data_IF_920132659726
#
_entry.id   IF_920132659726
#
_cell.length_a   1.000
_cell.length_b   1.000
_cell.length_c   1.000
_cell.angle_alpha   90.00
_cell.angle_beta   90.00
_cell.angle_gamma   90.00
#
_symmetry.space_group_name_H-M   'P 1'
#
loop_
_entity.id
_entity.type
_entity.pdbx_description
1 polymer ?
#
# COMPACT_ATOMS: atom_id res chain seq x y z
N UNK A 1 1.95 -29.78 -9.58
CA UNK A 1 0.59 -30.73 -10.62
C UNK A 1 -0.14 -29.62 -10.78
N UNK A 2 -1.52 -29.75 -11.34
CA UNK A 2 -2.57 -29.04 -10.98
C UNK A 2 -3.35 -28.55 -10.15
N UNK A 3 -2.78 -29.05 -9.02
CA UNK A 3 -3.14 -29.07 -7.85
C UNK A 3 -2.96 -27.74 -7.35
N UNK A 4 -1.50 -27.73 -7.04
CA UNK A 4 -1.07 -26.48 -6.91
C UNK A 4 -1.58 -24.64 -7.29
N UNK A 5 -2.21 -25.31 -8.89
CA UNK A 5 -2.38 -23.78 -9.17
C UNK A 5 -4.16 -23.21 -8.81
N UNK A 6 -4.78 -24.45 -8.38
CA UNK A 6 -6.35 -24.27 -7.56
C UNK A 6 -5.87 -23.32 -6.63
N UNK A 7 -4.76 -23.59 -5.22
CA UNK A 7 -4.81 -22.56 -4.44
C UNK A 7 -4.78 -20.82 -4.76
N UNK A 8 -3.92 -20.95 -5.56
CA UNK A 8 -3.32 -19.42 -6.28
C UNK A 8 -4.75 -18.85 -7.10
N UNK A 9 -5.71 -19.44 -6.93
CA UNK A 9 -6.91 -19.10 -8.05
C UNK A 9 -7.56 -18.05 -6.83
N UNK A 10 -7.69 -18.33 -5.41
CA UNK A 10 -8.07 -17.84 -4.40
C UNK A 10 -7.85 -16.62 -3.59
N UNK A 11 -8.88 -16.14 -2.78
CA UNK A 11 -8.15 -14.49 -2.58
C UNK A 11 -7.19 -14.64 -1.44
N UNK A 12 -7.02 -15.85 -0.64
CA UNK A 12 -6.09 -15.75 0.55
C UNK A 12 -5.23 -17.02 0.62
N UNK A 13 -3.97 -17.30 0.70
CA UNK A 13 -3.43 -18.58 1.02
C UNK A 13 -2.72 -18.57 2.53
N UNK A 14 -3.06 -19.45 3.29
CA UNK A 14 -2.47 -19.72 4.77
C UNK A 14 -1.76 -20.52 4.64
N UNK A 15 -0.72 -20.72 4.85
CA UNK A 15 0.53 -21.72 4.85
C UNK A 15 1.15 -22.03 6.69
N UNK A 16 1.28 -23.57 6.90
CA UNK A 16 1.84 -23.40 8.01
C UNK A 16 3.37 -23.93 7.72
N UNK A 17 3.86 -23.62 8.58
CA UNK A 17 5.63 -23.43 8.77
C UNK A 17 6.44 -24.91 8.73
N UNK A 18 7.13 -25.29 8.12
CA UNK A 18 7.56 -26.31 8.46
C UNK A 18 6.89 -27.75 7.54
N UNK A 19 5.69 -27.37 7.38
CA UNK A 19 4.80 -28.64 7.20
C UNK A 19 3.80 -28.45 5.94
N UNK A 20 3.47 -27.25 5.24
CA UNK A 20 3.02 -26.67 4.15
C UNK A 20 4.10 -26.35 2.80
N UNK A 21 3.79 -27.31 1.72
CA UNK A 21 4.63 -26.89 0.98
C UNK A 21 3.44 -26.84 -0.40
N UNK A 22 4.11 -25.65 -1.23
CA UNK A 22 3.51 -26.23 -2.75
C UNK A 22 4.53 -25.62 -4.08
N UNK A 23 4.83 -26.78 -4.79
CA UNK A 23 4.87 -26.69 -6.09
C UNK A 23 4.70 -27.14 -7.09
N UNK A 24 5.69 -26.74 -8.47
CA UNK A 24 4.79 -27.48 -9.65
C UNK A 24 5.17 -28.81 -9.40
N UNK A 25 6.47 -28.96 -9.87
CA UNK A 25 7.48 -30.12 -9.56
C UNK A 25 8.19 -30.36 -8.41
N UNK A 26 8.03 -31.47 -8.07
CA UNK A 26 9.21 -31.90 -6.62
C UNK A 26 10.46 -31.78 -7.06
N UNK A 27 11.37 -31.64 -5.87
CA UNK A 27 12.28 -31.73 -5.62
C UNK A 27 13.32 -32.63 -7.19
N UNK A 28 12.90 -34.15 -6.87
CA UNK A 28 13.81 -35.06 -7.53
C UNK A 28 13.48 -34.55 -8.99
N UNK A 29 11.89 -34.04 -9.55
CA UNK A 29 12.03 -33.46 -10.55
C UNK A 29 12.68 -32.66 -11.07
N UNK A 30 12.74 -31.39 -10.39
CA UNK A 30 14.17 -30.49 -10.40
C UNK A 30 15.24 -30.80 -10.42
N UNK A 31 15.88 -31.66 -9.45
CA UNK A 31 17.08 -32.30 -9.97
C UNK A 31 17.28 -32.99 -10.83
N UNK A 32 16.52 -33.82 -11.60
CA UNK A 32 16.53 -34.57 -12.65
C UNK A 32 16.45 -33.87 -14.17
N UNK A 33 15.31 -32.91 -14.16
CA UNK A 33 15.72 -31.53 -15.41
C UNK A 33 16.72 -30.61 -15.15
N UNK A 34 16.80 -29.95 -14.35
CA UNK A 34 17.88 -29.19 -14.19
C UNK A 34 19.37 -28.88 -13.66
N UNK A 35 19.39 -29.91 -13.09
CA UNK A 35 20.37 -30.35 -12.13
C UNK A 35 20.88 -29.64 -11.06
N UNK A 36 19.31 -28.95 -10.44
CA UNK A 36 19.39 -28.05 -9.26
C UNK A 36 19.43 -29.46 -7.92
N UNK A 37 20.07 -28.89 -6.76
CA UNK A 37 19.44 -29.92 -5.89
C UNK A 37 19.43 -28.95 -4.93
N UNK A 38 17.87 -29.18 -4.24
CA UNK A 38 17.06 -28.37 -3.33
C UNK A 38 16.01 -29.10 -3.17
N UNK A 39 16.02 -28.88 -1.54
CA UNK A 39 15.01 -29.15 -0.32
C UNK A 39 13.45 -28.71 -0.17
N UNK A 40 12.76 -29.65 -0.17
CA UNK A 40 11.47 -28.96 0.21
C UNK A 40 10.94 -27.63 0.30
N UNK A 41 11.35 -27.58 1.51
CA UNK A 41 11.66 -26.36 2.34
C UNK A 41 11.72 -24.64 1.61
N UNK A 42 13.18 -25.33 0.67
CA UNK A 42 14.31 -23.96 -0.04
C UNK A 42 13.23 -24.14 -1.65
N UNK A 43 12.58 -25.27 -1.53
CA UNK A 43 11.74 -24.82 -3.56
C UNK A 43 10.68 -24.16 -3.37
N UNK A 44 9.49 -24.71 -1.99
CA UNK A 44 7.98 -24.38 -2.45
C UNK A 44 7.34 -24.45 -0.84
N UNK A 45 8.36 -24.24 0.29
CA UNK A 45 7.98 -23.99 1.60
C UNK A 45 6.73 -22.84 2.26
N UNK A 46 6.72 -22.95 2.99
CA UNK A 46 5.72 -21.58 3.63
C UNK A 46 6.88 -20.22 3.71
N UNK A 47 7.84 -20.17 4.31
CA UNK A 47 9.02 -19.50 4.38
C UNK A 47 8.72 -18.79 2.74
N UNK A 48 9.49 -19.48 1.85
CA UNK A 48 9.39 -19.36 0.25
C UNK A 48 8.54 -18.74 -0.16
N UNK A 49 7.84 -19.50 0.07
CA UNK A 49 6.14 -18.65 -0.61
C UNK A 49 5.92 -17.33 0.02
N UNK A 50 6.07 -17.23 1.22
CA UNK A 50 5.26 -15.91 2.05
C UNK A 50 6.57 -14.53 2.00
N UNK A 51 8.02 -15.33 1.74
CA UNK A 51 9.07 -14.29 1.01
C UNK A 51 9.67 -13.87 0.23
N UNK A 52 9.33 -15.02 -0.96
CA UNK A 52 10.10 -14.86 -2.10
C UNK A 52 9.39 -14.56 -3.17
N UNK A 53 8.16 -15.70 -3.86
CA UNK A 53 7.47 -15.67 -4.35
C UNK A 53 5.51 -14.89 -4.49
N UNK A 54 5.48 -14.64 -3.16
CA UNK A 54 3.90 -13.83 -2.97
C UNK A 54 2.92 -14.57 -2.93
N UNK A 55 2.88 -15.90 -2.90
CA UNK A 55 2.01 -16.98 -3.28
C UNK A 55 1.37 -17.29 -1.84
N UNK A 56 1.81 -17.05 -0.82
CA UNK A 56 1.48 -17.21 0.55
C UNK A 56 0.95 -15.73 1.25
N UNK A 57 -0.09 -15.67 1.73
CA UNK A 57 -0.20 -14.17 2.22
C UNK A 57 -0.07 -14.37 4.00
N UNK A 58 -0.17 -15.72 4.33
CA UNK A 58 -0.14 -15.75 5.44
C UNK A 58 0.80 -17.08 6.08
N UNK A 59 1.46 -16.95 7.36
CA UNK A 59 2.55 -18.21 7.63
C UNK A 59 2.01 -18.08 8.88
N UNK A 60 1.99 -19.59 9.35
CA UNK A 60 1.89 -19.09 11.13
C UNK A 60 2.82 -20.64 11.34
N UNK A 61 3.00 -20.39 12.60
CA UNK A 61 3.59 -22.19 13.50
C UNK A 61 2.69 -23.35 13.49
N UNK A 62 1.32 -23.13 13.76
CA UNK A 62 1.00 -24.22 13.70
C UNK A 62 -0.78 -24.22 12.88
N UNK A 63 -1.36 -25.22 12.79
CA UNK A 63 -3.20 -25.34 12.25
C UNK A 63 -3.57 -24.15 13.10
N UNK A 64 -4.14 -24.43 14.08
CA UNK A 64 -4.88 -23.43 14.98
C UNK A 64 -4.73 -22.02 14.95
N UNK A 65 -3.40 -21.87 14.94
CA UNK A 65 -3.25 -20.33 14.61
C UNK A 65 -3.68 -19.91 12.95
N UNK A 66 -3.27 -20.96 12.34
CA UNK A 66 -3.58 -20.66 10.90
C UNK A 66 -5.33 -20.27 10.84
N UNK A 67 -6.22 -21.54 11.35
CA UNK A 67 -7.45 -21.54 12.09
C UNK A 67 -8.22 -20.15 12.37
N UNK A 68 -7.36 -19.54 13.34
CA UNK A 68 -7.42 -18.49 14.05
C UNK A 68 -7.71 -17.27 13.33
N UNK A 69 -6.60 -16.85 12.38
CA UNK A 69 -6.51 -15.98 11.46
C UNK A 69 -7.16 -15.74 10.37
N UNK A 70 -7.62 -16.98 9.93
CA UNK A 70 -8.35 -16.95 8.93
C UNK A 70 -9.90 -16.54 9.06
N UNK A 71 -10.57 -16.93 10.83
CA UNK A 71 -11.99 -16.37 11.30
C UNK A 71 -11.77 -14.94 11.43
N UNK A 72 -10.58 -14.41 11.90
CA UNK A 72 -9.72 -13.00 11.68
C UNK A 72 -10.08 -12.34 10.72
N UNK A 73 -10.07 -12.72 9.35
CA UNK A 73 -9.97 -11.93 8.63
C UNK A 73 -11.13 -12.17 7.86
N UNK A 74 -11.89 -13.41 8.22
CA UNK A 74 -13.41 -13.38 8.05
C UNK A 74 -14.28 -12.41 8.65
N UNK A 75 -13.92 -12.32 9.92
CA UNK A 75 -14.51 -10.94 10.25
C UNK A 75 -14.95 -9.60 9.97
N UNK A 76 -13.15 -9.08 8.91
CA UNK A 76 -13.30 -7.83 8.22
C UNK A 76 -14.27 -7.98 6.89
N UNK A 77 -14.66 -9.36 6.28
CA UNK A 77 -15.56 -9.09 5.32
C UNK A 77 -16.76 -9.08 5.25
N UNK A 78 -17.46 -9.07 4.21
CA UNK A 78 -19.12 -9.02 4.25
C UNK A 78 -19.28 -10.45 3.75
N UNK A 79 -20.57 -11.22 3.91
CA UNK A 79 -20.94 -12.43 3.63
C UNK A 79 -20.92 -13.09 2.14
N UNK A 80 -21.25 -11.88 1.46
CA UNK A 80 -20.85 -11.93 0.09
C UNK A 80 -20.71 -10.41 -0.66
N UNK A 81 -19.96 -10.28 -2.17
CA UNK A 81 -19.92 -9.38 -2.90
C UNK A 81 -20.93 -8.27 -2.95
N UNK A 82 -22.55 -8.36 -2.83
CA UNK A 82 -23.18 -7.58 -3.12
C UNK A 82 -23.64 -6.85 -1.67
N UNK A 83 -22.92 -7.11 -0.22
CA UNK A 83 -23.06 -6.53 0.66
C UNK A 83 -21.75 -5.34 1.30
N UNK A 84 -22.56 -4.53 2.10
CA UNK A 84 -21.22 -3.61 2.27
C UNK A 84 -20.56 -3.93 3.29
N UNK A 85 -19.51 -3.93 3.42
CA UNK A 85 -18.36 -4.33 4.40
C UNK A 85 -18.69 -4.24 5.84
N UNK A 86 -18.62 -5.06 6.75
CA UNK A 86 -19.37 -5.05 8.46
C UNK A 86 -18.73 -3.98 9.06
N UNK A 87 -19.61 -3.24 9.86
CA UNK A 87 -19.82 -1.91 10.53
C UNK A 87 -19.70 -2.97 12.23
N UNK A 88 -18.82 -2.82 12.92
CA UNK A 88 -19.05 -3.22 14.43
C UNK A 88 -19.16 -1.59 15.25
N UNK A 89 -19.72 -2.57 16.45
CA UNK A 89 -19.36 -1.37 17.52
C UNK A 89 -18.13 -0.41 17.94
N UNK A 90 -18.13 0.04 17.73
CA UNK A 90 -16.72 0.95 18.32
C UNK A 90 -16.75 1.73 19.09
N UNK A 91 -15.61 1.08 20.34
CA UNK A 91 -15.62 1.23 21.77
C UNK A 91 -14.69 3.17 21.63
N UNK A 92 -13.89 2.78 20.91
CA UNK A 92 -13.00 4.14 20.69
C UNK A 92 -13.30 5.11 20.55
N UNK A 93 -13.03 6.27 20.83
CA UNK A 93 -13.41 7.56 20.27
C UNK A 93 -12.96 7.93 19.19
N UNK A 94 -14.37 7.95 18.52
CA UNK A 94 -13.65 8.69 16.92
C UNK A 94 -12.96 10.02 16.80
N UNK A 95 -13.36 11.10 17.87
CA UNK A 95 -13.03 12.36 18.00
C UNK A 95 -11.51 12.75 18.53
N UNK A 96 -10.94 11.26 19.02
CA UNK A 96 -9.58 11.02 19.77
C UNK A 96 -8.51 11.75 19.37
N UNK A 97 -7.86 12.64 19.51
CA UNK A 97 -6.39 13.16 19.21
C UNK A 97 -5.50 12.26 19.15
N UNK A 98 -4.52 12.00 18.43
CA UNK A 98 -3.38 10.93 18.27
C UNK A 98 -2.03 12.03 18.71
N UNK A 99 -1.29 12.28 19.83
CA UNK A 99 -0.69 13.61 20.02
C UNK A 99 1.16 12.68 19.09
N UNK A 100 1.23 11.35 19.33
CA UNK A 100 2.20 10.48 19.03
C UNK A 100 2.97 10.73 17.47
N UNK A 101 1.80 11.33 16.42
CA UNK A 101 1.94 11.65 15.32
C UNK A 101 2.46 13.09 14.70
N UNK A 102 2.35 13.85 15.49
CA UNK A 102 3.47 15.25 15.85
C UNK A 102 4.57 15.10 15.64
N UNK A 103 4.73 13.77 16.39
CA UNK A 103 6.59 13.26 15.95
C UNK A 103 7.00 12.28 15.48
N UNK A 104 5.96 11.56 14.73
CA UNK A 104 6.34 10.45 14.48
C UNK A 104 7.12 10.28 13.31
N UNK A 105 7.17 11.57 12.23
CA UNK A 105 8.13 11.75 10.93
C UNK A 105 8.95 12.39 11.17
N UNK A 106 10.62 11.81 11.40
CA UNK A 106 11.60 12.45 11.47
C UNK A 106 11.84 13.89 10.71
N UNK A 107 12.63 15.11 11.56
CA UNK A 107 13.02 16.24 10.78
C UNK A 107 13.49 15.88 9.35
N UNK A 108 15.06 14.87 9.93
CA UNK A 108 15.44 14.48 8.15
C UNK A 108 14.74 13.65 7.46
N UNK A 109 14.30 14.41 6.33
CA UNK A 109 13.71 13.41 5.34
C UNK A 109 14.30 12.16 4.65
N UNK A 110 15.62 11.95 4.85
CA UNK A 110 16.89 10.71 4.79
C UNK A 110 16.41 9.64 5.90
N UNK A 111 15.77 10.12 6.86
CA UNK A 111 15.84 9.02 8.21
C UNK A 111 14.55 8.40 7.87
N UNK A 112 14.73 6.70 8.32
CA UNK A 112 13.37 6.35 7.81
C UNK A 112 12.75 5.99 9.01
N UNK A 113 11.35 5.72 8.94
CA UNK A 113 10.42 5.65 10.10
C UNK A 113 9.65 4.39 9.82
N UNK A 114 8.58 3.67 10.88
CA UNK A 114 7.72 2.50 10.30
C UNK A 114 6.27 3.12 10.34
N UNK A 115 6.11 2.98 8.82
CA UNK A 115 4.30 3.41 8.40
C UNK A 115 2.97 2.94 9.72
N UNK A 116 3.76 1.76 10.43
CA UNK A 116 3.07 1.16 11.27
C UNK A 116 2.69 2.09 12.75
N UNK A 117 3.67 2.82 12.67
CA UNK A 117 3.60 3.83 14.12
C UNK A 117 2.23 4.79 13.60
N UNK A 118 2.37 5.12 12.37
CA UNK A 118 1.19 6.15 12.35
C UNK A 118 -0.37 5.50 11.98
N UNK A 119 -0.19 3.99 11.65
CA UNK A 119 -1.68 3.20 11.25
C UNK A 119 -1.87 2.58 12.58
N UNK A 120 -1.41 2.31 13.31
CA UNK A 120 -2.06 1.30 14.55
C UNK A 120 -2.81 2.68 15.43
N UNK A 121 -1.63 4.00 15.75
CA UNK A 121 -2.41 4.72 16.71
C UNK A 121 -3.75 5.72 16.23
N UNK A 122 -4.09 5.23 14.64
CA UNK A 122 -5.32 5.76 14.05
C UNK A 122 -6.47 5.03 13.84
N UNK A 123 -5.81 3.92 13.96
CA UNK A 123 -7.20 2.81 13.83
C UNK A 123 -7.84 2.28 14.96
N UNK A 124 -8.87 1.29 14.70
CA UNK A 124 -9.43 1.41 16.14
C UNK A 124 -8.80 0.46 17.18
N UNK A 125 -8.71 0.60 18.34
CA UNK A 125 -8.13 -0.01 19.10
C UNK A 125 -6.95 -0.43 18.71
N UNK A 126 -5.99 0.07 18.31
CA UNK A 126 -4.76 0.36 17.82
C UNK A 126 -4.54 -1.26 16.89
N UNK A 127 -5.27 -1.93 16.50
CA UNK A 127 -5.00 -2.96 15.67
C UNK A 127 -5.51 -2.66 14.27
N UNK A 128 -4.09 -3.61 14.10
CA UNK A 128 -4.06 -3.69 12.00
C UNK A 128 -3.48 -4.87 11.78
N UNK A 129 -4.71 -5.73 10.96
CA UNK A 129 -4.05 -7.06 10.62
C UNK A 129 -3.34 -6.86 9.17
N UNK A 130 -2.33 -6.84 9.23
CA UNK A 130 -1.47 -6.86 8.04
C UNK A 130 -1.62 -8.47 7.41
N UNK A 131 -1.67 -7.91 5.85
CA UNK A 131 -1.67 -8.89 4.64
C UNK A 131 -0.24 -9.13 4.34
N UNK A 132 0.30 -10.55 4.13
CA UNK A 132 1.59 -10.70 3.17
C UNK A 132 3.08 -9.52 3.92
N UNK A 133 2.85 -9.50 5.59
CA UNK A 133 3.63 -9.03 6.20
C UNK A 133 5.15 -9.13 6.01
N UNK A 134 5.88 -10.45 5.27
CA UNK A 134 6.95 -11.04 4.78
C UNK A 134 6.82 -10.64 3.51
N UNK A 135 6.22 -10.52 2.42
CA UNK A 135 6.54 -10.16 1.05
C UNK A 135 6.04 -8.53 0.64
N UNK A 136 7.40 -7.87 -0.30
CA UNK A 136 7.49 -6.74 -0.50
C UNK A 136 7.12 -5.68 0.72
N UNK A 137 8.07 -5.76 1.51
CA UNK A 137 7.75 -4.88 2.82
C UNK A 137 7.79 -3.20 2.75
N UNK A 138 8.61 -3.04 1.58
CA UNK A 138 8.01 -1.36 1.18
C UNK A 138 6.80 -1.00 0.80
N UNK A 139 6.58 -1.86 0.95
CA UNK A 139 4.65 -1.39 0.87
C UNK A 139 3.94 -2.49 1.80
N UNK A 140 2.96 -1.57 2.54
CA UNK A 140 1.90 -2.27 3.40
C UNK A 140 0.79 -2.56 3.68
N UNK A 141 0.29 -3.68 3.14
CA UNK A 141 -1.46 -3.42 3.43
C UNK A 141 -1.95 -4.52 4.23
N UNK A 142 -3.73 -4.64 4.72
CA UNK A 142 -3.82 -4.99 5.44
C UNK A 142 -5.28 -4.29 5.68
N UNK A 143 -6.30 -4.84 6.78
CA UNK A 143 -7.34 -4.37 7.22
C UNK A 143 -7.55 -3.49 8.49
N UNK A 144 -8.60 -3.28 8.98
CA UNK A 144 -8.45 -2.23 9.95
C UNK A 144 -9.75 -1.81 10.06
N UNK A 145 -10.13 -0.94 11.57
CA UNK A 145 -11.48 -0.31 11.43
C UNK A 145 -11.46 0.76 11.90
N UNK A 146 -11.52 2.01 11.31
CA UNK A 146 -12.56 2.99 11.88
C UNK A 146 -14.00 3.72 11.95
N UNK A 147 -14.02 4.14 13.14
CA UNK A 147 -15.24 4.22 13.82
C UNK A 147 -16.11 3.06 13.87
N UNK A 148 -15.72 1.86 13.58
CA UNK A 148 -16.65 0.56 13.48
C UNK A 148 -16.51 0.50 12.13
N UNK A 149 -16.30 0.98 11.10
CA UNK A 149 -16.20 0.47 9.58
C UNK A 149 -14.64 -0.25 9.46
N UNK A 150 -14.69 -1.18 8.78
CA UNK A 150 -14.01 -1.98 7.88
C UNK A 150 -12.98 -1.06 6.85
N UNK A 151 -11.85 -0.97 6.98
CA UNK A 151 -11.11 -0.46 5.65
C UNK A 151 -10.10 -1.49 5.25
N UNK A 152 -9.91 -1.04 3.90
CA UNK A 152 -8.33 -1.79 3.37
C UNK A 152 -7.34 -0.64 3.82
N UNK A 153 -5.91 -0.99 3.98
CA UNK A 153 -4.88 0.22 4.12
C UNK A 153 -3.67 -0.74 3.25
N UNK A 154 -3.60 0.99 2.38
CA UNK A 154 -2.73 0.64 1.77
C UNK A 154 -1.22 1.89 1.77
N UNK A 155 -0.33 1.29 2.42
CA UNK A 155 0.92 2.22 2.69
C UNK A 155 2.03 2.12 2.08
N UNK A 156 2.98 3.34 1.83
CA UNK A 156 4.52 2.86 2.07
C UNK A 156 5.12 2.90 3.21
N UNK A 157 6.06 1.80 3.20
CA UNK A 157 6.92 1.64 4.15
C UNK A 157 8.30 2.55 4.35
N UNK A 158 8.32 3.40 5.02
CA UNK A 158 9.90 3.92 4.56
C UNK A 158 10.82 3.54 5.00
N UNK A 159 11.04 2.75 5.74
CA UNK A 159 11.69 1.70 6.87
C UNK A 159 11.90 0.50 5.93
N UNK A 160 11.47 0.23 4.62
CA UNK A 160 11.93 -0.29 3.55
C UNK A 160 12.34 0.07 2.26
N UNK A 161 13.19 0.18 1.48
CA UNK A 161 13.85 1.00 0.34
C UNK A 161 13.38 1.92 0.41
N UNK A 162 12.99 2.87 1.22
CA UNK A 162 12.45 4.15 1.22
C UNK A 162 10.63 4.29 1.13
N UNK A 163 10.38 3.28 0.98
CA UNK A 163 9.06 2.84 0.26
C UNK A 163 8.72 3.30 -1.25
N UNK A 164 9.77 3.41 -1.68
CA UNK A 164 9.80 3.23 -3.21
C UNK A 164 8.56 1.76 -3.48
N UNK A 165 8.24 2.47 -4.80
CA UNK A 165 7.26 1.23 -5.57
C UNK A 165 8.44 0.40 -6.70
N UNK A 166 8.48 -1.14 -6.24
CA UNK A 166 9.01 -1.96 -6.99
C UNK A 166 8.38 -3.14 -7.88
N UNK A 167 8.61 -4.01 -8.62
CA UNK A 167 7.58 -4.90 -8.96
C UNK A 167 7.15 -5.83 -7.85
N UNK A 168 7.40 -6.23 -7.22
CA UNK A 168 6.72 -6.81 -6.26
C UNK A 168 5.71 -5.92 -4.95
N UNK A 169 5.94 -5.02 -5.09
CA UNK A 169 5.32 -3.93 -4.17
C UNK A 169 3.91 -3.34 -5.37
N UNK A 170 4.24 -3.19 -6.19
CA UNK A 170 3.15 -3.06 -7.62
C UNK A 170 1.86 -4.30 -7.11
N UNK A 171 2.74 -5.32 -7.84
CA UNK A 171 1.65 -6.59 -7.82
C UNK A 171 0.91 -6.59 -6.19
N UNK A 172 1.23 -6.88 -5.00
CA UNK A 172 0.90 -7.23 -3.55
C UNK A 172 -0.39 -5.87 -3.39
N UNK A 173 0.09 -4.30 -4.14
CA UNK A 173 -0.74 -3.35 -3.63
C UNK A 173 -1.96 -3.41 -4.57
N UNK A 174 -1.92 -3.43 -6.01
CA UNK A 174 -2.60 -4.24 -6.94
C UNK A 174 -3.68 -4.54 -6.95
N UNK A 175 -3.26 -6.15 -5.95
CA UNK A 175 -3.75 -7.39 -6.03
C UNK A 175 -4.63 -6.47 -4.65
N UNK A 176 -4.59 -6.35 -3.55
CA UNK A 176 -5.14 -6.20 -2.63
C UNK A 176 -5.90 -4.90 -2.45
N UNK A 177 -5.86 -4.07 -3.40
CA UNK A 177 -7.08 -3.16 -4.22
C UNK A 177 -7.85 -3.53 -4.51
N UNK A 178 -7.55 -4.63 -5.53
CA UNK A 178 -8.66 -5.30 -6.34
C UNK A 178 -9.74 -5.97 -5.31
N UNK A 179 -9.39 -6.66 -4.43
CA UNK A 179 -9.99 -7.67 -3.68
C UNK A 179 -10.84 -6.43 -2.39
N UNK A 180 -10.09 -5.70 -2.29
CA UNK A 180 -11.19 -4.83 -1.61
C UNK A 180 -12.55 -4.01 -2.33
N UNK A 181 -11.83 -3.19 -3.61
CA UNK A 181 -13.32 -2.95 -4.12
C UNK A 181 -14.26 -4.22 -4.49
N UNK A 182 -13.51 -5.97 -5.18
CA UNK A 182 -14.62 -6.73 -4.90
C UNK A 182 -15.72 -7.01 -3.80
N UNK A 183 -15.08 -6.60 -2.33
CA UNK A 183 -15.92 -6.89 -1.44
C UNK A 183 -16.51 -5.46 -0.43
N UNK A 184 -16.18 -4.49 -1.65
CA UNK A 184 -17.06 -3.19 -0.99
C UNK A 184 -16.63 -2.29 0.14
N UNK A 185 -14.84 -2.79 -0.01
CA UNK A 185 -14.57 -2.22 1.29
C UNK A 185 -13.95 -0.98 1.40
N UNK A 186 -14.22 -0.13 1.50
CA UNK A 186 -13.06 1.26 1.58
C UNK A 186 -11.88 1.55 1.60
N UNK A 187 -10.89 2.05 0.68
CA UNK A 187 -9.61 2.36 0.68
C UNK A 187 -9.03 3.44 1.15
N UNK A 188 -8.24 3.31 1.80
CA UNK A 188 -7.66 3.95 2.79
C UNK A 188 -6.02 3.97 2.52
N UNK A 189 -5.27 5.07 1.65
CA UNK A 189 -4.15 5.31 1.07
C UNK A 189 -3.28 6.35 2.14
N UNK A 190 -2.36 5.84 2.79
CA UNK A 190 -0.91 6.72 3.10
C UNK A 190 0.22 6.48 2.69
N UNK A 191 0.55 7.60 2.10
CA UNK A 191 1.65 7.64 1.00
C UNK A 191 3.06 8.86 1.52
N UNK A 192 3.79 7.96 1.77
CA UNK A 192 5.17 8.49 1.81
C UNK A 192 6.60 7.59 0.91
N UNK A 193 5.97 8.56 -0.82
CA UNK A 193 6.89 8.08 -1.77
C UNK A 193 7.59 8.58 -2.54
N UNK A 194 8.95 8.12 -2.26
CA UNK A 194 10.16 9.05 -3.38
C UNK A 194 10.11 8.68 -4.72
N UNK A 195 9.36 7.61 -5.47
CA UNK A 195 9.51 7.56 -6.55
C UNK A 195 8.86 5.47 -6.73
N UNK A 196 9.21 5.28 -7.92
CA UNK A 196 9.60 3.81 -8.93
C UNK A 196 10.78 3.56 -8.80
N UNK A 197 11.26 1.80 -8.13
CA UNK A 197 12.68 1.74 -8.10
C UNK A 197 13.27 2.28 -9.68
N UNK A 198 14.21 2.44 -9.45
CA UNK A 198 15.30 2.65 -10.55
C UNK A 198 16.31 1.37 -11.15
N UNK A 199 16.60 1.18 -12.15
CA UNK A 199 17.70 0.60 -12.10
C UNK A 199 16.96 -0.87 -13.20
N UNK A 200 18.04 -1.17 -13.90
CA UNK A 200 18.34 -2.48 -15.43
C UNK A 200 17.57 -3.44 -15.31
N UNK A 201 17.18 -4.01 -13.47
CA UNK A 201 16.85 -5.00 -13.21
C UNK A 201 14.98 -4.85 -13.34
N UNK A 202 14.95 -4.00 -12.70
CA UNK A 202 13.40 -3.51 -12.99
C UNK A 202 12.81 -3.39 -14.21
N UNK A 203 13.70 -2.10 -15.07
CA UNK A 203 12.81 -2.17 -16.19
C UNK A 203 13.21 -3.31 -17.25
N UNK A 204 14.28 -4.26 -17.25
CA UNK A 204 14.28 -5.55 -17.82
C UNK A 204 12.71 -6.50 -17.55
N UNK A 205 12.56 -6.74 -16.00
CA UNK A 205 11.48 -7.65 -15.76
C UNK A 205 10.16 -6.74 -15.77
N UNK A 206 9.96 -5.41 -16.06
CA UNK A 206 9.04 -5.00 -16.72
C UNK A 206 8.24 -3.95 -15.83
N UNK A 207 9.05 -3.18 -15.16
CA UNK A 207 8.35 -2.57 -13.96
C UNK A 207 6.87 -1.24 -14.33
N UNK A 208 7.18 -1.07 -15.48
CA UNK A 208 6.38 -0.09 -16.34
C UNK A 208 4.78 -0.74 -16.65
N UNK A 209 4.93 -2.34 -16.55
CA UNK A 209 3.74 -2.86 -16.22
C UNK A 209 3.67 -3.33 -15.28
N UNK A 210 3.88 -3.60 -14.22
CA UNK A 210 3.73 -3.81 -12.86
C UNK A 210 3.12 -2.66 -12.25
N UNK A 211 4.33 -1.55 -12.55
CA UNK A 211 3.47 -0.09 -12.04
C UNK A 211 1.74 0.04 -12.20
N UNK A 212 2.00 0.28 -14.00
CA UNK A 212 -0.07 -0.20 -14.45
C UNK A 212 -0.78 -0.66 -13.81
N UNK A 213 -0.31 -1.52 -13.33
CA UNK A 213 -1.33 -2.59 -12.32
C UNK A 213 -2.06 -1.38 -11.05
N UNK A 214 -1.41 -1.34 -10.51
CA UNK A 214 -1.68 -0.19 -9.03
C UNK A 214 -2.81 1.11 -9.92
N UNK A 215 -2.14 1.77 -10.92
CA UNK A 215 -3.16 2.71 -11.62
C UNK A 215 -4.53 1.97 -12.06
N UNK A 216 -4.22 0.99 -12.64
CA UNK A 216 -5.35 0.22 -13.16
C UNK A 216 -6.51 -0.20 -12.01
N UNK A 217 -5.80 -0.59 -10.79
CA UNK A 217 -6.74 -1.19 -9.29
C UNK A 217 -7.19 -0.02 -9.40
N UNK A 218 -6.53 1.62 -8.89
CA UNK A 218 -7.56 2.34 -8.57
C UNK A 218 -8.02 3.03 -9.21
N UNK A 219 -8.06 3.39 -10.41
CA UNK A 219 -8.98 3.51 -11.38
C UNK A 219 -10.22 2.92 -11.66
N UNK A 220 -10.07 1.46 -11.77
CA UNK A 220 -11.04 0.42 -11.61
C UNK A 220 -11.81 0.95 -10.39
N UNK A 221 -11.17 0.66 -9.10
CA UNK A 221 -11.73 0.82 -7.69
C UNK A 221 -13.28 1.78 -7.49
N UNK A 222 -14.28 1.64 -7.57
CA UNK A 222 -15.38 2.08 -7.32
C UNK A 222 -16.03 2.39 -5.89
N UNK A 223 -14.74 1.32 -5.24
CA UNK A 223 -15.26 2.07 -3.64
C UNK A 223 -14.88 3.36 -2.88
N UNK A 224 -15.03 4.15 -1.89
CA UNK A 224 -14.67 5.30 -1.00
C UNK A 224 -12.93 5.22 -1.12
N UNK A 225 -12.34 5.99 -1.77
CA UNK A 225 -10.58 5.99 -1.57
C UNK A 225 -10.68 7.48 -1.14
N UNK A 226 -9.32 7.31 0.17
CA UNK A 226 -9.58 8.38 0.78
C UNK A 226 -7.57 8.26 0.93
N UNK A 227 -7.10 9.16 0.58
CA UNK A 227 -5.74 9.54 0.85
C UNK A 227 -4.91 10.50 1.70
N UNK A 228 -3.79 9.56 2.29
CA UNK A 228 -3.37 10.64 3.67
C UNK A 228 -2.02 10.79 2.74
N UNK A 229 -1.73 11.81 3.05
CA UNK A 229 0.17 11.99 2.31
C UNK A 229 0.77 12.79 3.93
N UNK A 230 1.75 11.92 3.90
CA UNK A 230 2.27 12.13 5.35
C UNK A 230 3.65 12.96 5.27
N UNK A 231 4.26 12.76 4.10
CA UNK A 231 5.66 13.05 3.65
C UNK A 231 5.66 13.09 2.24
N UNK A 232 7.06 12.38 1.66
CA UNK A 232 7.12 12.14 0.48
C UNK A 232 5.64 11.72 -0.92
N UNK A 233 5.75 12.55 -1.93
CA UNK A 233 4.75 12.44 -2.74
C UNK A 233 5.17 12.91 -4.03
N UNK A 234 6.77 11.77 -5.05
CA UNK A 234 6.84 12.70 -5.84
C UNK A 234 6.60 11.53 -7.23
N UNK A 235 6.28 12.60 -8.17
CA UNK A 235 6.15 12.30 -9.53
C UNK A 235 5.26 11.26 -10.27
N UNK A 236 5.42 9.91 -10.56
CA UNK A 236 4.28 9.08 -11.05
C UNK A 236 4.07 8.24 -9.99
N UNK A 237 4.69 7.98 -9.01
CA UNK A 237 4.48 7.06 -7.94
C UNK A 237 3.18 7.74 -6.87
N UNK A 238 3.22 9.20 -6.53
CA UNK A 238 2.55 9.77 -6.23
C UNK A 238 0.84 9.84 -7.22
N UNK A 239 1.10 9.89 -8.17
CA UNK A 239 -0.18 9.41 -9.08
C UNK A 239 -0.98 8.52 -8.71
N UNK A 240 0.11 7.48 -9.01
CA UNK A 240 -0.48 5.94 -8.60
C UNK A 240 -1.24 5.23 -7.42
N UNK A 241 -0.94 6.23 -6.27
CA UNK A 241 -1.00 6.07 -4.85
C UNK A 241 -2.15 6.61 -4.48
N UNK A 242 -3.57 6.39 -5.19
CA UNK A 242 -4.55 7.72 -5.23
C UNK A 242 -4.50 8.26 -4.93
N UNK A 243 -3.92 9.47 -5.94
CA UNK A 243 -4.10 10.70 -6.25
C UNK A 243 -5.58 11.41 -6.72
N UNK A 244 -6.05 12.72 -6.44
CA UNK A 244 -7.14 13.11 -7.53
C UNK A 244 -7.46 12.74 -8.76
N UNK A 245 -5.85 12.62 -9.56
CA UNK A 245 -5.66 12.55 -11.17
C UNK A 245 -6.24 10.95 -11.20
N UNK A 246 -6.08 9.96 -10.32
CA UNK A 246 -6.68 8.64 -11.02
C UNK A 246 -8.20 8.27 -10.03
N UNK A 247 -9.02 9.41 -9.40
CA UNK A 247 -10.41 9.29 -9.05
C UNK A 247 -10.45 9.06 -8.10
N UNK A 248 -9.31 9.49 -6.89
CA UNK A 248 -9.53 9.12 -5.57
C UNK A 248 -10.38 10.43 -4.71
N UNK A 249 -11.37 9.98 -4.07
CA UNK A 249 -12.29 11.24 -3.64
C UNK A 249 -11.94 12.26 -2.64
N UNK A 250 -11.18 11.53 -1.36
CA UNK A 250 -10.83 12.63 -0.90
C UNK A 250 -9.03 12.28 -0.41
N UNK A 251 -8.33 13.64 -0.31
CA UNK A 251 -7.08 13.60 -0.01
C UNK A 251 -6.73 15.00 0.62
N UNK A 252 -5.96 14.23 2.16
CA UNK A 252 -5.94 15.01 2.97
C UNK A 252 -4.22 14.58 2.68
N UNK A 253 -3.60 15.69 3.41
CA UNK A 253 -2.40 15.84 3.62
C UNK A 253 -1.52 16.57 4.96
N UNK A 254 -0.49 16.20 5.38
CA UNK A 254 0.27 16.69 6.23
C UNK A 254 0.89 18.28 5.87
N UNK A 255 1.32 18.93 7.43
CA UNK A 255 1.42 20.67 6.38
C UNK A 255 2.85 20.35 6.59
N UNK A 256 3.88 18.71 6.29
CA UNK A 256 5.36 18.74 6.22
C UNK A 256 5.35 17.80 4.83
N UNK A 257 4.24 17.58 4.11
CA UNK A 257 3.67 16.84 3.13
C UNK A 257 5.00 17.57 1.93
N UNK A 258 5.81 16.66 1.24
CA UNK A 258 6.29 17.28 0.03
C UNK A 258 5.67 16.53 -1.32
N UNK A 259 4.77 17.19 -1.89
CA UNK A 259 4.19 16.90 -3.17
C UNK A 259 4.64 17.63 -4.56
N UNK A 260 5.46 17.05 -5.76
CA UNK A 260 6.19 17.60 -6.22
C UNK A 260 6.60 16.17 -7.19
N UNK A 261 7.33 17.02 -8.94
CA UNK A 261 7.51 16.00 -9.57
C UNK A 261 8.91 14.92 -9.46
N UNK A 262 9.45 15.49 -8.63
CA UNK A 262 10.54 14.97 -7.84
C UNK A 262 11.32 15.66 -7.06
N UNK A 263 11.85 14.91 -5.98
CA UNK A 263 12.47 15.55 -4.71
C UNK A 263 13.51 17.15 -5.16
N UNK A 264 13.81 18.19 -3.81
CA UNK A 264 14.37 19.41 -4.80
C UNK A 264 15.53 18.99 -4.91
N UNK A 265 16.72 18.33 -4.68
CA UNK A 265 18.31 18.36 -5.05
C UNK A 265 18.26 16.99 -6.01
N UNK A 266 17.18 17.10 -6.68
CA UNK A 266 16.82 16.21 -7.83
C UNK A 266 17.19 16.92 -9.19
N UNK A 267 15.64 17.68 -8.54
CA UNK A 267 15.53 18.70 -9.16
C UNK A 267 16.54 19.91 -9.52
N UNK A 268 16.98 20.57 -8.93
CA UNK A 268 18.15 21.47 -8.82
C UNK A 268 19.37 21.08 -9.27
N UNK A 269 19.65 19.78 -9.13
CA UNK A 269 20.94 19.07 -9.99
C UNK A 269 20.41 19.01 -11.27
N UNK A 270 19.12 18.79 -11.84
CA UNK A 270 19.16 19.22 -13.07
C UNK A 270 18.83 20.48 -13.99
N UNK A 271 17.99 21.24 -13.02
CA UNK A 271 17.93 22.56 -13.61
C UNK A 271 19.33 23.45 -13.74
N UNK A 272 19.99 23.06 -12.32
CA UNK A 272 21.31 23.87 -12.22
C UNK A 272 22.77 23.03 -12.34
N UNK A 273 22.67 22.51 -13.43
CA UNK A 273 23.67 21.46 -13.95
C UNK A 273 24.98 21.91 -13.65
N UNK A 274 25.08 23.87 -14.04
CA UNK A 274 26.75 24.17 -14.42
C UNK A 274 26.65 24.88 -12.87
N UNK A 275 25.92 25.14 -12.08
CA UNK A 275 26.17 26.42 -10.47
C UNK A 275 27.20 24.99 -9.94
N UNK A 276 27.91 25.99 -8.59
CA UNK A 276 28.12 25.71 -7.87
C UNK A 276 27.66 25.27 -6.45
N UNK A 277 28.08 24.43 -5.65
CA UNK A 277 27.32 23.58 -4.65
C UNK A 277 26.70 24.98 -3.61
N UNK A 278 27.14 26.09 -3.85
CA UNK A 278 26.57 26.79 -2.82
C UNK A 278 25.08 27.51 -3.52
N UNK A 279 25.31 27.48 -4.62
CA UNK A 279 24.25 28.11 -5.76
C UNK A 279 22.90 26.73 -5.62
N UNK A 280 23.45 25.89 -5.83
CA UNK A 280 22.56 24.94 -5.49
C UNK A 280 21.68 24.73 -4.44
N UNK A 281 22.47 24.63 -3.39
CA UNK A 281 22.12 24.73 -1.51
C UNK A 281 21.01 25.11 -1.74
N UNK A 282 21.21 26.99 -2.20
CA UNK A 282 20.43 28.00 -2.25
C UNK A 282 18.77 27.99 -3.16
N UNK A 283 19.00 26.78 -4.06
CA UNK A 283 18.03 27.01 -5.07
C UNK A 283 17.32 25.62 -4.46
N UNK A 284 18.04 24.63 -3.93
CA UNK A 284 16.93 23.37 -3.59
C UNK A 284 16.34 24.34 -2.31
N UNK A 285 16.56 25.33 -1.23
CA UNK A 285 16.05 25.24 -0.28
C UNK A 285 14.90 26.76 -0.86
N UNK A 286 14.76 27.20 -1.82
CA UNK A 286 13.84 27.87 -2.83
C UNK A 286 12.86 26.94 -3.15
N UNK A 287 13.31 25.98 -3.85
CA UNK A 287 12.82 24.92 -4.36
C UNK A 287 11.80 24.58 -3.77
N UNK A 288 12.43 23.58 -2.44
CA UNK A 288 11.20 23.34 -0.95
C UNK A 288 10.37 24.07 -0.65
N UNK A 289 10.42 25.35 -0.12
CA UNK A 289 9.62 26.88 0.09
C UNK A 289 8.44 26.79 -0.97
N UNK A 290 8.72 26.86 -2.36
CA UNK A 290 7.89 27.53 -2.91
C UNK A 290 7.44 26.05 -4.25
N UNK A 291 7.57 25.04 -4.17
CA UNK A 291 6.94 23.81 -5.05
C UNK A 291 6.60 22.81 -4.30
N UNK A 292 7.68 22.53 -3.32
CA UNK A 292 7.34 21.31 -2.97
C UNK A 292 7.07 21.30 -1.01
N UNK A 293 5.26 21.36 -1.40
CA UNK A 293 4.86 21.69 -0.31
C UNK A 293 3.50 21.36 -0.65
N UNK A 294 2.77 21.00 0.44
CA UNK A 294 1.15 20.73 0.31
C UNK A 294 0.21 22.10 -0.03
N UNK A 295 0.67 23.27 0.17
CA UNK A 295 -0.07 24.35 -0.02
C UNK A 295 -0.01 24.59 -1.03
N UNK A 296 0.77 24.80 -2.56
CA UNK A 296 0.61 24.75 -3.79
C UNK A 296 0.13 23.37 -4.59
N UNK A 297 -0.01 22.31 -3.84
CA UNK A 297 -0.82 21.11 -4.62
C UNK A 297 -2.93 21.36 -4.03
N UNK A 298 -2.71 22.26 -2.85
CA UNK A 298 -4.28 22.47 -2.10
C UNK A 298 -4.49 23.43 -3.57
N UNK A 299 -4.37 24.82 -3.39
CA UNK A 299 -4.01 25.92 -4.41
C UNK A 299 -4.35 25.32 -6.01
N UNK A 300 -3.88 23.89 -6.33
CA UNK A 300 -4.29 23.23 -7.49
C UNK A 300 -5.33 22.29 -7.55
N UNK A 301 -6.39 21.99 -6.23
CA UNK A 301 -7.28 20.79 -5.91
C UNK A 301 -6.94 19.78 -5.59
N UNK A 302 -5.52 19.61 -5.78
CA UNK A 302 -5.03 18.40 -5.65
C UNK A 302 -5.27 17.84 -4.27
N UNK A 303 -5.20 18.26 -3.48
CA UNK A 303 -5.40 18.06 -1.74
C UNK A 303 -6.94 19.10 -1.77
N UNK A 304 -7.76 18.12 -0.86
CA UNK A 304 -8.63 18.94 -0.74
C UNK A 304 -8.12 19.50 1.22
N UNK A 305 -7.64 19.16 2.10
CA UNK A 305 -7.74 19.49 3.67
C UNK A 305 -6.13 19.36 3.82
N UNK A 306 -5.37 20.36 4.63
CA UNK A 306 -4.34 20.28 4.92
C UNK A 306 -4.54 19.92 6.41
N UNK A 307 -3.94 18.89 7.38
CA UNK A 307 -4.59 18.37 8.46
C UNK A 307 -3.55 18.45 9.61
N UNK A 308 -3.85 18.83 10.70
CA UNK A 308 -2.31 18.49 11.48
C UNK A 308 -2.53 17.19 11.88
N UNK A 309 -1.04 16.37 12.12
CA UNK A 309 -1.28 15.19 12.42
C UNK A 309 -1.48 14.18 13.60
N UNK A 310 -2.04 14.20 14.55
CA UNK A 310 -2.62 14.35 15.34
C UNK A 310 -4.45 14.59 15.41
N UNK A 311 -5.07 15.11 14.19
CA UNK A 311 -5.99 15.15 14.05
C UNK A 311 -6.92 14.09 13.09
N UNK A 312 -5.63 12.91 12.46
CA UNK A 312 -5.92 12.31 11.37
C UNK A 312 -7.26 11.19 11.95
N UNK A 313 -6.99 10.50 12.61
CA UNK A 313 -8.28 9.74 13.05
C UNK A 313 -9.41 10.27 12.94
N UNK A 314 -9.91 11.23 13.47
CA UNK A 314 -11.02 12.01 13.35
C UNK A 314 -11.29 12.62 11.62
N UNK A 315 -10.50 12.78 11.52
CA UNK A 315 -10.87 13.42 9.82
C UNK A 315 -10.41 12.17 8.75
N UNK A 316 -9.83 10.88 8.90
CA UNK A 316 -10.38 10.08 8.56
C UNK A 316 -11.66 9.19 8.14
N UNK A 317 -12.03 9.31 9.62
CA UNK A 317 -13.09 8.74 9.93
C UNK A 317 -14.10 9.97 9.23
N UNK A 318 -13.87 10.84 9.33
CA UNK A 318 -15.06 12.13 8.66
C UNK A 318 -15.19 11.77 7.33
N UNK A 319 -13.53 11.38 6.66
CA UNK A 319 -13.80 11.78 5.05
C UNK A 319 -14.33 10.21 4.73
N UNK A 320 -14.64 9.25 5.47
CA UNK A 320 -14.99 8.02 5.21
C UNK A 320 -16.47 7.92 5.25
N UNK A 321 -17.24 8.90 6.30
CA UNK A 321 -18.73 9.26 6.23
C UNK A 321 -19.06 10.02 5.08
N UNK A 322 -18.50 11.15 4.82
CA UNK A 322 -18.73 11.75 3.84
C UNK A 322 -18.93 10.88 2.12
N UNK A 323 -18.18 10.08 1.92
CA UNK A 323 -17.91 9.17 1.18
C UNK A 323 -18.33 7.89 1.51
N UNK A 324 -19.35 7.99 2.18
CA UNK A 324 -20.65 6.42 2.74
C UNK A 324 -21.25 6.26 1.38
N UNK A 325 -22.07 7.06 0.55
CA UNK A 325 -23.33 7.12 -0.02
C UNK A 325 -22.12 7.05 -1.72
N UNK A 326 -20.94 6.74 -1.91
CA UNK A 326 -20.70 7.00 -3.05
C UNK A 326 -21.42 5.71 -3.76
N UNK A 327 -21.73 5.86 -4.70
CA UNK A 327 -22.49 5.29 -6.07
C UNK A 327 -22.01 5.14 -7.16
N UNK A 328 -20.39 4.41 -7.48
CA UNK A 328 -20.27 4.59 -9.07
C UNK A 328 -20.13 3.22 -9.54
N UNK A 329 -20.51 3.63 -10.95
CA UNK A 329 -20.37 2.08 -12.15
C UNK A 329 -19.54 2.56 -12.76
N UNK A 330 -18.85 1.57 -13.33
CA UNK A 330 -17.89 1.41 -14.42
C UNK A 330 -18.50 1.46 -15.57
N UNK A 331 -18.08 1.68 -16.68
CA UNK A 331 -18.64 1.62 -18.15
C UNK A 331 -19.14 -0.01 -18.61
N UNK A 332 -20.09 -0.73 -19.02
CA UNK A 332 -20.40 -2.16 -18.87
C UNK A 332 -18.86 -2.80 -20.11
N UNK A 333 -18.30 -3.50 -19.54
CA UNK A 333 -17.75 -4.73 -20.49
C UNK A 333 -17.75 -6.21 -20.10
N UNK A 334 -17.48 -6.85 -21.00
CA UNK A 334 -16.74 -7.91 -20.40
C UNK A 334 -16.27 -8.51 -19.24
N UNK A 335 -15.03 -8.16 -19.25
CA UNK A 335 -14.25 -7.90 -18.37
C UNK A 335 -13.13 -6.65 -18.22
N UNK A 336 -12.21 -6.73 -17.08
CA UNK A 336 -11.34 -5.76 -17.35
C UNK A 336 -10.02 -6.26 -18.12
N UNK A 337 -9.26 -5.47 -18.53
CA UNK A 337 -7.77 -5.99 -19.13
C UNK A 337 -6.88 -5.12 -18.08
N UNK A 338 -6.44 -5.40 -17.27
CA UNK A 338 -5.55 -5.32 -16.57
C UNK A 338 -4.45 -5.82 -17.13
N UNK A 339 -2.69 -4.57 -17.18
CA UNK A 339 -1.65 -5.61 -17.38
C UNK A 339 -1.32 -6.20 -16.32
N UNK A 340 -0.96 -7.83 -17.19
CA UNK A 340 -0.52 -8.65 -16.33
C UNK A 340 0.87 -9.12 -16.57
#
# INVERSE_FOLDING_TARGET
DEASHAPALTDFIFLVSEKSHMFITGPDVVKDVTNEVVDKEELGGAYTHSTKSGVAHFMMPTEEEVLMQMRELLSFLPSNNMEDAPIVPCTDDVSRTVESLQTVIPEDPNQPYDIKDVIEPVVDDNYFFEVMPHFAKNVVVGFARLGGQTVGIVANQPAFLAGVLDINASDKAARFIRFCDCFNIPLVTIEDVPGFLPGTAQEHEGIIRHGAKIVYAYAEATVPKITLITRKAYGGSYIVMASKNIGADINLAWPQAEIAVMGASGAINILYRKAGDEEKAEAVKEYETEFSNPYRAAERGLVDEIIMPRDTRAKLIKALEMARNKNQSNPPKKHGNMPL
#
